data_IF_142968973540
#
_entry.id   IF_142968973540
#
_cell.length_a   1.000
_cell.length_b   1.000
_cell.length_c   1.000
_cell.angle_alpha   90.00
_cell.angle_beta   90.00
_cell.angle_gamma   90.00
#
_symmetry.space_group_name_H-M   'P 1'
#
loop_
_entity.id
_entity.type
_entity.pdbx_description
1 polymer ?
#
# COMPACT_ATOMS: atom_id res chain seq x y z
N UNK A 1 -4.71 -2.15 15.40
CA UNK A 1 -5.74 -1.90 13.81
C UNK A 1 -5.84 -3.89 13.91
N UNK A 2 -6.65 -4.06 13.32
CA UNK A 2 -7.35 -5.76 13.03
C UNK A 2 -5.95 -6.12 12.27
N UNK A 3 -5.79 -7.15 13.17
CA UNK A 3 -5.09 -7.82 12.08
C UNK A 3 -5.60 -8.58 10.70
N UNK A 4 -4.99 -8.49 9.67
CA UNK A 4 -5.28 -9.37 8.14
C UNK A 4 -5.74 -8.25 7.44
N UNK A 5 -5.99 -6.87 7.70
CA UNK A 5 -7.19 -5.63 7.57
C UNK A 5 -6.81 -5.25 5.95
N UNK A 6 -7.74 -5.08 5.35
CA UNK A 6 -7.33 -4.45 3.86
C UNK A 6 -8.72 -3.34 4.53
N UNK A 7 -7.95 -1.73 4.08
CA UNK A 7 -8.70 -0.81 3.39
C UNK A 7 -9.16 -0.39 2.46
N UNK A 8 -10.29 0.21 1.99
CA UNK A 8 -10.93 0.43 0.98
C UNK A 8 -11.53 1.86 1.34
N UNK A 9 -11.58 2.45 2.29
CA UNK A 9 -12.10 3.77 2.54
C UNK A 9 -11.13 4.76 2.36
N UNK A 10 -11.14 5.47 0.73
CA UNK A 10 -10.44 6.79 0.88
C UNK A 10 -9.79 7.78 1.49
N UNK A 11 -10.47 7.71 2.27
CA UNK A 11 -10.14 9.20 3.53
C UNK A 11 -8.81 8.38 4.54
N UNK A 12 -9.16 6.79 4.07
CA UNK A 12 -8.28 6.60 5.49
C UNK A 12 -6.92 6.10 4.45
N UNK A 13 -7.41 5.74 3.10
CA UNK A 13 -6.52 5.53 2.00
C UNK A 13 -5.47 6.71 2.03
N UNK A 14 -5.75 8.11 1.29
CA UNK A 14 -4.87 9.26 1.52
C UNK A 14 -3.79 9.19 2.78
N UNK A 15 -4.01 8.49 3.80
CA UNK A 15 -3.13 8.73 5.09
C UNK A 15 -1.51 7.62 4.71
N UNK A 16 -1.87 7.23 3.54
CA UNK A 16 -0.76 6.22 3.49
C UNK A 16 -0.08 6.40 2.16
N UNK A 17 -0.70 6.95 1.44
CA UNK A 17 -0.49 7.70 -0.39
C UNK A 17 -0.40 8.74 -0.53
N UNK A 18 -0.29 9.73 0.55
CA UNK A 18 0.17 11.27 0.55
C UNK A 18 1.27 11.27 1.53
N UNK A 19 2.58 11.37 0.74
CA UNK A 19 3.45 11.39 1.58
C UNK A 19 4.06 12.64 2.27
N UNK A 20 4.70 12.46 3.71
CA UNK A 20 4.63 13.34 4.62
C UNK A 20 5.13 14.58 4.29
N UNK A 21 5.81 14.94 2.30
CA UNK A 21 6.57 16.32 2.41
C UNK A 21 4.92 16.81 1.53
N UNK A 22 4.20 16.38 1.18
CA UNK A 22 2.95 16.61 0.22
C UNK A 22 3.39 16.12 -1.34
N UNK A 23 4.60 16.78 -1.72
CA UNK A 23 4.94 16.57 -2.75
C UNK A 23 4.29 15.37 -3.83
N UNK A 24 4.11 13.91 -3.14
CA UNK A 24 3.62 13.19 -3.91
C UNK A 24 2.00 12.04 -3.50
N UNK A 25 1.62 12.26 -4.16
CA UNK A 25 0.21 12.09 -4.05
C UNK A 25 -0.59 11.27 -5.12
N UNK A 26 -0.42 9.68 -3.98
CA UNK A 26 -0.62 7.90 -4.92
C UNK A 26 -2.31 8.65 -5.20
N UNK A 27 -2.73 7.06 -5.89
CA UNK A 27 -3.95 6.45 -5.77
C UNK A 27 -3.89 5.00 -5.80
N UNK A 28 -4.51 4.52 -4.66
CA UNK A 28 -5.21 3.05 -5.19
C UNK A 28 -6.30 3.28 -4.05
N UNK A 29 -7.02 1.05 -4.57
CA UNK A 29 -8.37 0.94 -4.89
C UNK A 29 -8.14 0.34 -2.75
N UNK A 30 -6.98 0.11 -2.59
CA UNK A 30 -6.54 -0.54 -1.08
C UNK A 30 -5.54 -0.81 -0.36
N UNK A 31 -5.73 -0.86 0.82
CA UNK A 31 -4.19 -0.81 1.64
C UNK A 31 -4.38 -2.23 2.41
N UNK A 32 -3.07 -3.02 3.23
CA UNK A 32 -3.82 -4.29 3.39
C UNK A 32 -2.47 -4.10 4.62
N UNK A 33 -2.93 -4.54 5.67
CA UNK A 33 -1.69 -4.76 7.03
C UNK A 33 -1.89 -6.42 7.35
N UNK A 34 -0.91 -7.04 6.95
CA UNK A 34 -0.36 -8.06 7.38
C UNK A 34 0.39 -8.19 8.27
N UNK A 35 -0.27 -8.81 9.18
CA UNK A 35 0.68 -9.18 10.56
C UNK A 35 1.69 -10.62 10.54
N UNK A 36 1.50 -10.84 9.90
CA UNK A 36 2.63 -12.28 9.45
C UNK A 36 2.96 -12.37 8.48
N UNK A 37 4.60 -13.00 8.12
CA UNK A 37 4.93 -12.77 6.95
C UNK A 37 4.20 -14.07 5.93
N UNK A 38 3.66 -15.07 6.36
CA UNK A 38 2.73 -16.35 6.16
C UNK A 38 1.54 -15.12 4.79
N UNK A 39 0.87 -14.05 5.96
CA UNK A 39 -0.08 -13.27 5.70
C UNK A 39 0.64 -12.44 3.87
N UNK A 40 1.73 -12.04 4.28
CA UNK A 40 2.70 -11.13 3.27
C UNK A 40 2.84 -11.91 1.96
N UNK A 41 3.12 -13.65 1.79
CA UNK A 41 3.62 -13.91 1.02
C UNK A 41 2.41 -14.79 0.23
N UNK A 42 1.03 -14.97 1.42
CA UNK A 42 -0.33 -15.55 0.17
C UNK A 42 -1.06 -14.13 -0.67
N UNK A 43 -0.56 -12.83 -0.09
CA UNK A 43 -1.01 -11.49 -0.38
C UNK A 43 -0.08 -11.33 -1.66
N UNK A 44 1.11 -11.44 -1.76
CA UNK A 44 1.90 -11.72 -2.92
C UNK A 44 1.59 -12.63 -3.78
N UNK A 45 1.18 -13.86 -3.67
CA UNK A 45 1.32 -14.64 -4.29
C UNK A 45 -0.45 -14.38 -5.00
N UNK A 46 -1.60 -13.98 -4.21
CA UNK A 46 -2.47 -13.38 -4.75
C UNK A 46 -2.38 -12.12 -6.06
N UNK A 47 -1.73 -11.37 -5.67
CA UNK A 47 -1.30 -10.48 -6.62
C UNK A 47 -0.93 -10.90 -7.69
N UNK A 48 -0.03 -11.73 -7.70
CA UNK A 48 1.06 -12.15 -9.23
C UNK A 48 0.09 -12.80 -10.08
N UNK A 49 -0.90 -13.90 -9.42
CA UNK A 49 -1.52 -14.62 -9.96
C UNK A 49 -2.09 -13.92 -10.60
N UNK A 50 -3.28 -12.68 -10.10
CA UNK A 50 -4.43 -11.65 -10.44
C UNK A 50 -3.97 -10.86 -11.40
N UNK A 51 -2.41 -10.51 -11.43
CA UNK A 51 -1.45 -9.17 -12.09
C UNK A 51 -1.96 -8.19 -11.66
N UNK A 52 -2.36 -8.01 -10.08
CA UNK A 52 -2.25 -6.93 -9.49
C UNK A 52 -0.79 -6.78 -9.00
N UNK A 53 -0.87 -4.84 -8.91
CA UNK A 53 0.74 -4.66 -8.94
C UNK A 53 0.57 -4.34 -7.32
N UNK A 54 1.88 -3.94 -6.68
CA UNK A 54 1.93 -3.62 -5.27
C UNK A 54 3.06 -2.49 -4.99
N UNK A 55 2.60 -1.71 -4.46
CA UNK A 55 3.76 -0.98 -4.02
C UNK A 55 3.87 -1.37 -2.12
N UNK A 56 5.02 -1.37 -1.87
CA UNK A 56 5.53 -2.16 -0.73
C UNK A 56 6.07 -0.45 0.31
N UNK A 57 5.22 -0.71 1.68
CA UNK A 57 5.25 0.86 2.25
C UNK A 57 5.77 0.47 3.66
N UNK A 58 7.30 0.65 3.71
CA UNK A 58 7.26 1.06 5.21
C UNK A 58 7.48 1.91 5.97
N UNK A 59 8.10 3.11 6.48
CA UNK A 59 7.21 3.77 7.26
C UNK A 59 6.88 5.20 6.54
N UNK A 60 6.83 5.47 5.03
CA UNK A 60 6.67 6.08 4.29
C UNK A 60 6.97 7.80 4.31
N UNK A 61 8.65 7.53 4.90
CA UNK A 61 9.67 8.58 5.38
C UNK A 61 10.33 9.12 3.72
N UNK A 62 10.01 8.21 3.07
CA UNK A 62 10.98 8.50 1.49
C UNK A 62 11.03 10.18 0.94
N UNK A 63 12.39 10.35 0.42
CA UNK A 63 11.93 11.71 -0.28
C UNK A 63 11.88 11.74 -1.51
N UNK A 64 11.65 10.38 -2.19
CA UNK A 64 11.92 9.89 -3.28
C UNK A 64 10.58 9.50 -4.07
N UNK A 65 9.28 9.42 -3.39
CA UNK A 65 8.29 8.72 -3.64
C UNK A 65 8.11 7.31 -3.64
N UNK A 66 9.24 7.00 -3.68
CA UNK A 66 9.38 4.92 -3.76
C UNK A 66 8.17 4.48 -2.93
N UNK A 67 7.47 4.47 -2.51
CA UNK A 67 6.81 4.28 -1.00
C UNK A 67 4.97 4.62 -1.96
N UNK A 68 5.31 5.51 -2.92
CA UNK A 68 3.63 6.13 -3.18
C UNK A 68 3.73 5.08 -4.23
N UNK A 69 2.06 5.04 -4.99
CA UNK A 69 1.23 4.41 -5.63
C UNK A 69 1.14 5.57 -6.94
N UNK A 70 2.08 6.13 -7.77
CA UNK A 70 1.45 7.31 -8.80
C UNK A 70 1.49 6.75 -9.41
N UNK A 71 1.77 5.74 -10.61
CA UNK A 71 1.76 5.20 -11.68
C UNK A 71 0.86 4.15 -12.61
N UNK A 72 0.07 3.90 -11.27
CA UNK A 72 -0.96 2.70 -11.32
C UNK A 72 -0.42 1.64 -10.96
N UNK A 73 1.07 1.43 -10.00
CA UNK A 73 1.63 0.15 -10.14
C UNK A 73 1.30 -0.24 -8.63
#
# INVERSE_FOLDING_TARGET
MEPGRVVEDQEVIRTYIDDWTGRYKGSTSAVTFPHSTDEVAKILSWCSTNQVRVVPQGGNTGMVGGSVPLNGE
#
